data_IF_859108118815
#
_entry.id   IF_859108118815
#
_cell.length_a   1.000
_cell.length_b   1.000
_cell.length_c   1.000
_cell.angle_alpha   90.00
_cell.angle_beta   90.00
_cell.angle_gamma   90.00
#
_symmetry.space_group_name_H-M   'P 1'
#
loop_
_entity.id
_entity.type
_entity.pdbx_description
1 polymer ?
#
# COMPACT_ATOMS: atom_id res chain seq x y z
N UNK A 1 -0.29 -21.51 -15.09
CA UNK A 1 -0.86 -20.09 -14.12
C UNK A 1 -0.12 -20.05 -13.42
N UNK A 2 0.10 -19.01 -12.98
CA UNK A 2 1.17 -18.81 -11.74
C UNK A 2 0.25 -18.10 -10.93
N UNK A 3 0.54 -18.21 -9.84
CA UNK A 3 -0.05 -17.92 -8.39
C UNK A 3 1.15 -17.08 -7.89
N UNK A 4 0.57 -15.55 -7.65
CA UNK A 4 1.25 -14.66 -6.78
C UNK A 4 1.56 -13.20 -6.97
N UNK A 5 2.27 -12.18 -6.99
CA UNK A 5 2.25 -10.89 -6.97
C UNK A 5 2.97 -10.36 -8.37
N UNK A 6 2.51 -9.70 -9.12
CA UNK A 6 3.45 -8.67 -9.67
C UNK A 6 3.52 -7.27 -9.14
N UNK A 7 4.46 -7.03 -9.36
CA UNK A 7 5.32 -5.30 -9.11
C UNK A 7 5.15 -4.53 -11.14
N UNK A 8 4.21 -3.39 -10.27
CA UNK A 8 4.08 -2.73 -12.24
C UNK A 8 4.53 -1.87 -11.92
N UNK A 9 5.40 -0.72 -12.77
CA UNK A 9 5.21 0.83 -12.83
C UNK A 9 4.19 1.18 -13.83
N UNK A 10 2.84 1.76 -13.27
CA UNK A 10 1.85 2.42 -13.87
C UNK A 10 2.50 3.32 -14.45
N UNK A 11 2.01 3.81 -15.89
CA UNK A 11 2.26 5.61 -16.32
C UNK A 11 1.20 6.42 -15.97
N UNK A 12 1.71 7.52 -16.44
CA UNK A 12 0.93 8.52 -16.13
C UNK A 12 -0.85 8.49 -17.18
N UNK A 13 -1.47 8.97 -16.86
CA UNK A 13 -2.93 8.83 -17.68
C UNK A 13 -3.94 7.83 -17.84
N UNK A 14 -3.61 5.97 -17.15
CA UNK A 14 -4.25 5.01 -16.93
C UNK A 14 -4.89 5.36 -15.56
N UNK A 15 -6.38 4.66 -15.08
CA UNK A 15 -6.49 4.25 -14.18
C UNK A 15 -5.89 2.96 -13.26
N UNK A 16 -5.94 2.84 -12.07
CA UNK A 16 -5.29 1.38 -11.38
C UNK A 16 -6.48 0.33 -12.04
N UNK A 17 -7.66 0.65 -12.63
CA UNK A 17 -8.45 -0.43 -13.31
C UNK A 17 -8.01 -0.89 -14.53
N UNK A 18 -7.75 0.45 -15.03
CA UNK A 18 -7.03 0.27 -16.71
C UNK A 18 -6.08 -1.03 -16.81
N UNK A 19 -5.05 -0.57 -15.79
CA UNK A 19 -3.49 -1.72 -15.44
C UNK A 19 -4.23 -2.88 -15.46
N UNK A 20 -4.95 -3.07 -14.18
CA UNK A 20 -5.69 -4.33 -14.19
C UNK A 20 -6.37 -5.25 -15.50
N UNK A 21 -7.18 -4.13 -16.06
CA UNK A 21 -7.51 -4.87 -17.75
C UNK A 21 -6.59 -5.48 -18.69
N UNK A 22 -5.35 -4.09 -18.47
CA UNK A 22 -3.85 -4.82 -19.44
C UNK A 22 -3.41 -5.83 -19.45
N UNK A 23 -3.33 -6.07 -18.02
CA UNK A 23 -2.47 -7.11 -17.27
C UNK A 23 -3.57 -8.55 -17.20
N UNK A 24 -4.87 -8.60 -17.14
CA UNK A 24 -5.51 -9.63 -17.68
C UNK A 24 -5.65 -9.98 -18.99
N UNK A 25 -5.06 -9.03 -19.77
CA UNK A 25 -5.19 -9.33 -21.41
C UNK A 25 -3.73 -10.04 -21.22
N UNK A 26 -2.79 -9.52 -20.76
CA UNK A 26 -1.12 -9.72 -21.28
C UNK A 26 -1.02 -11.22 -20.76
N UNK A 27 -1.35 -11.65 -19.53
CA UNK A 27 -1.45 -13.01 -18.67
C UNK A 27 -2.30 -13.98 -18.50
N UNK A 28 -3.66 -13.88 -20.05
CA UNK A 28 -4.52 -14.56 -19.96
C UNK A 28 -5.48 -14.95 -19.18
N UNK A 29 -5.21 -14.21 -17.99
CA UNK A 29 -6.33 -14.68 -16.75
C UNK A 29 -6.92 -13.52 -16.23
N UNK A 30 -8.23 -13.42 -15.72
CA UNK A 30 -9.42 -12.66 -15.24
C UNK A 30 -9.38 -12.36 -13.98
N UNK A 31 -9.01 -13.23 -13.11
CA UNK A 31 -8.38 -13.04 -11.74
C UNK A 31 -7.33 -12.33 -11.23
N UNK A 32 -7.07 -10.75 -11.40
CA UNK A 32 -6.30 -9.94 -11.10
C UNK A 32 -6.98 -8.73 -10.01
N UNK A 33 -6.47 -8.29 -8.97
CA UNK A 33 -6.57 -6.89 -8.60
C UNK A 33 -5.22 -6.22 -7.89
N UNK A 34 -5.11 -5.38 -7.38
CA UNK A 34 -4.43 -4.50 -6.82
C UNK A 34 -4.33 -4.16 -5.71
N UNK A 35 -3.36 -3.97 -4.76
CA UNK A 35 -3.24 -3.41 -3.53
C UNK A 35 -2.76 -1.79 -3.30
N UNK A 36 -3.74 -1.08 -3.58
CA UNK A 36 -3.52 -0.04 -3.36
C UNK A 36 -3.84 1.22 -5.01
N UNK A 37 -5.10 2.23 -4.74
CA UNK A 37 -5.12 2.73 -5.86
C UNK A 37 -3.78 3.99 -5.96
N UNK A 38 -3.87 4.26 -7.53
CA UNK A 38 -2.85 5.19 -7.80
C UNK A 38 -4.13 5.77 -8.79
N UNK A 39 -3.80 7.36 -8.47
CA UNK A 39 -4.87 8.42 -9.33
C UNK A 39 -4.14 8.65 -10.73
N UNK A 40 -5.25 8.94 -11.42
CA UNK A 40 -4.42 8.64 -13.42
C UNK A 40 -3.43 9.34 -13.68
N UNK A 41 -3.42 10.64 -12.65
CA UNK A 41 -2.01 11.58 -13.24
C UNK A 41 -0.73 10.88 -12.64
N UNK A 42 -0.93 10.37 -11.56
CA UNK A 42 -0.22 9.84 -10.63
C UNK A 42 0.55 8.59 -11.66
N UNK A 43 2.03 8.34 -11.64
CA UNK A 43 2.30 7.25 -11.99
C UNK A 43 3.36 6.50 -11.22
N UNK A 44 3.96 5.15 -11.15
CA UNK A 44 4.94 4.42 -10.01
C UNK A 44 4.36 3.28 -10.37
N UNK A 45 4.64 2.78 -8.29
CA UNK A 45 5.00 1.09 -8.01
C UNK A 45 3.30 1.12 -7.84
N UNK A 46 2.48 -0.24 -8.77
CA UNK A 46 1.33 -0.74 -7.91
C UNK A 46 1.85 -2.21 -8.47
N UNK A 47 1.45 -2.60 -6.95
CA UNK A 47 1.61 -4.09 -6.14
C UNK A 47 0.11 -4.45 -6.78
N UNK A 48 0.21 -5.91 -8.17
CA UNK A 48 -1.07 -6.44 -8.58
C UNK A 48 -1.20 -7.85 -7.87
N UNK A 49 -1.99 -8.44 -7.65
CA UNK A 49 -1.91 -9.76 -7.35
C UNK A 49 -2.69 -10.83 -8.45
N UNK A 50 -2.26 -11.95 -9.16
CA UNK A 50 -2.73 -12.49 -9.95
C UNK A 50 -2.82 -13.93 -9.43
N UNK A 51 -3.92 -14.38 -9.70
CA UNK A 51 -5.09 -15.39 -8.99
C UNK A 51 -5.09 -15.69 -7.63
N UNK A 52 -4.33 -16.59 -6.99
CA UNK A 52 -4.66 -16.69 -5.33
C UNK A 52 -3.92 -15.75 -4.85
N UNK A 53 -3.05 -14.58 -5.73
CA UNK A 53 -1.79 -13.24 -4.81
C UNK A 53 -3.06 -12.21 -4.52
N UNK A 54 -4.08 -12.67 -5.57
CA UNK A 54 -5.30 -11.24 -5.05
C UNK A 54 -6.02 -11.71 -3.41
N UNK A 55 -5.86 -12.67 -3.18
CA UNK A 55 -6.57 -13.33 -1.82
C UNK A 55 -5.27 -12.59 -0.48
N UNK A 56 -4.12 -11.99 -0.62
CA UNK A 56 -3.20 -11.68 0.19
C UNK A 56 -2.94 -10.27 -0.05
N UNK A 57 -3.54 -9.58 -1.08
CA UNK A 57 -3.23 -8.27 -1.31
C UNK A 57 -3.85 -7.51 0.35
N UNK A 58 -4.70 -7.46 1.11
CA UNK A 58 -4.88 -7.02 2.08
C UNK A 58 -3.76 -6.80 3.04
N UNK A 59 -2.57 -7.78 3.07
CA UNK A 59 -1.18 -7.49 4.06
C UNK A 59 -0.34 -6.09 3.23
N UNK A 60 -0.70 -6.02 1.82
CA UNK A 60 0.16 -5.24 1.27
C UNK A 60 -0.05 -3.49 1.06
N UNK A 61 -2.02 -3.44 1.63
CA UNK A 61 -2.56 -2.33 1.35
C UNK A 61 -2.21 -1.39 2.43
N UNK A 62 -1.64 -2.44 3.60
CA UNK A 62 -1.66 -1.61 5.18
C UNK A 62 0.29 -1.15 5.19
N UNK A 63 0.60 -1.80 4.07
CA UNK A 63 2.37 -0.74 4.10
C UNK A 63 2.27 -0.01 4.34
N UNK A 64 3.50 1.22 4.78
CA UNK A 64 3.32 2.63 4.15
C UNK A 64 4.30 2.68 2.71
N UNK A 65 4.05 3.68 2.62
CA UNK A 65 4.44 4.07 1.22
C UNK A 65 5.42 5.29 0.53
N UNK A 66 6.01 5.65 -0.28
CA UNK A 66 7.07 6.84 -0.33
C UNK A 66 6.42 7.16 -2.05
N UNK A 67 6.54 8.50 -1.74
CA UNK A 67 5.90 9.11 -2.98
C UNK A 67 7.14 10.22 -3.38
N UNK A 68 7.55 10.43 -4.36
CA UNK A 68 7.94 12.13 -4.90
C UNK A 68 6.96 12.59 -5.57
N UNK A 69 6.86 14.05 -5.22
CA UNK A 69 5.75 14.99 -5.93
C UNK A 69 6.74 16.53 -6.37
N UNK A 70 5.47 16.55 -7.36
CA UNK A 70 5.92 18.15 -6.98
C UNK A 70 4.56 19.18 -7.43
N UNK A 71 4.51 19.90 -6.70
CA UNK A 71 3.53 21.49 -6.21
C UNK A 71 3.97 22.50 -7.06
N UNK A 72 3.06 23.03 -8.05
CA UNK A 72 2.87 24.84 -8.01
C UNK A 72 2.15 25.35 -6.52
N UNK A 73 2.96 26.36 -6.03
CA UNK A 73 2.12 27.05 -4.99
C UNK A 73 1.11 28.02 -5.82
N UNK A 74 0.34 29.05 -5.16
CA UNK A 74 -0.36 29.89 -5.65
C UNK A 74 -1.50 29.91 -6.39
N UNK A 75 -1.73 28.46 -6.52
CA UNK A 75 -2.95 27.90 -7.62
C UNK A 75 -3.55 26.61 -6.65
N UNK A 76 -4.56 26.45 -6.62
CA UNK A 76 -5.79 25.67 -6.10
C UNK A 76 -6.75 25.04 -7.11
N UNK A 77 -6.87 23.41 -7.60
CA UNK A 77 -8.01 23.33 -8.42
C UNK A 77 -8.59 22.48 -7.44
N UNK A 78 -9.85 22.20 -7.98
CA UNK A 78 -10.95 21.30 -7.23
C UNK A 78 -10.82 19.71 -7.20
N UNK A 79 -9.82 19.38 -7.53
CA UNK A 79 -9.30 18.06 -7.48
C UNK A 79 -7.90 17.77 -6.68
N UNK A 80 -7.10 19.17 -6.61
CA UNK A 80 -5.99 19.30 -5.62
C UNK A 80 -4.86 18.83 -6.61
N UNK A 81 -5.36 18.23 -7.92
CA UNK A 81 -3.83 18.21 -8.81
C UNK A 81 -4.52 18.95 -10.04
N UNK A 82 -3.08 18.67 -10.99
CA UNK A 82 -2.92 19.59 -12.11
C UNK A 82 -4.40 18.97 -13.18
N UNK A 83 -4.92 17.98 -13.09
CA UNK A 83 -6.00 17.82 -14.04
C UNK A 83 -7.31 18.46 -13.49
N UNK A 84 -7.91 19.01 -12.07
CA UNK A 84 -9.09 19.70 -11.73
C UNK A 84 -8.92 21.15 -12.64
N UNK A 85 -9.63 21.38 -12.62
CA UNK A 85 -9.93 23.19 -12.64
C UNK A 85 -9.78 24.01 -11.72
N UNK A 86 -8.49 25.32 -12.38
CA UNK A 86 -8.29 26.05 -11.25
C UNK A 86 -9.61 26.57 -10.66
N UNK A 87 -9.63 26.98 -9.61
CA UNK A 87 -10.91 27.63 -8.36
C UNK A 87 -10.30 28.79 -7.93
N UNK A 88 -9.12 29.13 -7.90
CA UNK A 88 -8.41 29.93 -7.33
C UNK A 88 -7.05 29.98 -7.23
N UNK A 89 -6.52 31.39 -7.82
CA UNK A 89 -4.82 31.59 -8.10
C UNK A 89 -4.77 32.90 -6.75
N UNK A 90 -3.67 32.91 -6.42
CA UNK A 90 -3.29 33.63 -5.94
C UNK A 90 -2.05 33.78 -5.60
N UNK A 91 -1.09 35.13 -5.67
CA UNK A 91 0.09 35.31 -5.73
C UNK A 91 0.82 34.98 -4.98
N UNK A 92 2.20 34.18 -5.00
CA UNK A 92 2.69 33.57 -4.23
C UNK A 92 3.56 34.59 -3.81
N UNK A 93 4.14 34.85 -2.28
CA UNK A 93 5.26 35.41 -1.85
C UNK A 93 6.50 35.51 -2.33
N UNK A 94 7.85 35.90 -2.10
CA UNK A 94 8.94 35.81 -2.48
C UNK A 94 9.28 34.39 -1.14
N UNK A 95 8.79 33.78 -1.39
CA UNK A 95 9.42 33.08 -0.01
C UNK A 95 11.03 32.51 -0.48
N UNK A 96 11.87 32.63 1.19
CA UNK A 96 12.87 31.76 1.01
C UNK A 96 12.86 30.67 1.62
N UNK A 97 13.73 29.50 0.85
CA UNK A 97 14.50 28.79 1.46
C UNK A 97 13.43 28.03 2.48
N UNK A 98 14.01 28.64 3.49
CA UNK A 98 13.48 27.92 5.18
C UNK A 98 12.25 28.06 5.28
N UNK A 99 11.33 29.23 4.88
CA UNK A 99 10.44 29.12 5.18
C UNK A 99 9.09 28.22 4.58
N UNK A 100 9.23 27.88 3.20
CA UNK A 100 9.04 26.40 2.77
C UNK A 100 9.50 25.24 3.13
N UNK A 101 10.56 25.07 3.58
CA UNK A 101 11.28 24.05 4.30
C UNK A 101 10.64 23.67 5.69
N UNK A 102 10.92 25.02 6.83
CA UNK A 102 9.92 24.72 7.64
C UNK A 102 8.03 24.41 7.11
N UNK A 103 7.90 24.89 6.61
CA UNK A 103 6.32 24.65 6.46
C UNK A 103 6.14 23.22 5.89
N UNK A 104 6.93 22.45 5.46
CA UNK A 104 6.78 21.21 4.77
C UNK A 104 7.39 20.43 6.00
N UNK A 105 8.70 20.63 6.14
CA UNK A 105 8.99 19.47 7.70
C UNK A 105 7.89 19.98 9.14
N UNK A 106 7.57 20.83 9.20
CA UNK A 106 6.16 20.78 10.17
C UNK A 106 5.09 19.83 10.22
N UNK A 107 4.89 19.09 9.12
CA UNK A 107 3.62 18.32 9.23
C UNK A 107 4.68 16.77 9.05
N UNK A 108 5.71 16.54 9.58
CA UNK A 108 6.34 15.57 9.69
C UNK A 108 5.73 15.08 11.37
N UNK A 109 5.32 14.02 11.60
CA UNK A 109 4.66 13.26 12.60
C UNK A 109 3.19 12.97 12.40
N UNK A 110 2.07 13.13 13.15
CA UNK A 110 0.90 12.89 13.17
C UNK A 110 0.16 13.88 13.04
N UNK A 111 -1.02 13.81 12.06
CA UNK A 111 -1.73 15.01 12.21
C UNK A 111 -3.23 14.92 11.70
N UNK A 112 -4.55 15.62 11.52
CA UNK A 112 -5.59 14.45 11.26
C UNK A 112 -6.17 15.58 9.91
N UNK A 113 -6.03 14.66 8.57
CA UNK A 113 -5.87 15.00 7.41
C UNK A 113 -7.25 14.72 6.58
N UNK A 114 -7.72 16.02 5.87
CA UNK A 114 -9.41 15.79 5.17
C UNK A 114 -9.18 14.87 4.05
N UNK A 115 -9.70 14.18 3.69
CA UNK A 115 -9.67 13.25 2.16
C UNK A 115 -10.05 14.43 1.40
N UNK A 116 -9.52 13.84 0.03
CA UNK A 116 -9.94 14.69 -0.82
C UNK A 116 -11.55 14.54 -1.31
N UNK A 117 -12.31 15.59 -1.66
CA UNK A 117 -13.67 14.92 -2.55
C UNK A 117 -13.13 13.85 -3.96
N UNK A 118 -12.57 14.18 -4.51
CA UNK A 118 -12.29 13.26 -5.61
C UNK A 118 -11.20 12.09 -5.05
N UNK A 119 -12.00 11.47 -4.13
CA UNK A 119 -11.76 10.24 -3.74
C UNK A 119 -12.11 8.80 -4.25
N UNK A 120 -11.61 7.95 -3.52
CA UNK A 120 -12.15 6.05 -3.88
C UNK A 120 -12.97 5.66 -2.62
N UNK A 121 -13.09 6.83 -1.56
CA UNK A 121 -13.44 6.44 0.22
C UNK A 121 -15.36 6.72 -0.77
N UNK A 122 -15.95 5.86 0.44
CA UNK A 122 -17.13 5.94 0.21
C UNK A 122 -18.21 6.99 1.38
N UNK A 123 -19.32 7.32 0.93
CA UNK A 123 -20.08 7.85 1.69
C UNK A 123 -21.49 7.55 1.45
N UNK A 124 -22.15 7.02 2.23
CA UNK A 124 -23.63 5.60 1.65
C UNK A 124 -23.77 5.22 0.90
N UNK A 125 -22.59 4.31 0.77
CA UNK A 125 -22.19 3.15 -0.05
C UNK A 125 -21.53 3.53 -1.63
N UNK A 126 -21.79 4.94 -2.21
CA UNK A 126 -21.16 5.52 -3.22
C UNK A 126 -20.06 6.17 -2.91
N UNK A 127 -19.22 6.36 -3.96
CA UNK A 127 -17.69 6.71 -4.03
C UNK A 127 -17.91 8.10 -4.33
N UNK A 128 -17.19 9.23 -3.51
CA UNK A 128 -16.88 10.31 -3.76
C UNK A 128 -16.74 11.02 -4.68
N UNK A 129 -15.66 10.27 -5.36
CA UNK A 129 -15.48 11.14 -6.69
C UNK A 129 -16.72 10.38 -7.58
N UNK A 130 -17.51 10.07 -7.56
CA UNK A 130 -18.77 9.99 -8.02
C UNK A 130 -19.65 10.84 -7.83
N UNK A 131 -19.97 11.52 -6.95
CA UNK A 131 -20.65 12.43 -6.18
C UNK A 131 -20.11 13.83 -6.37
N UNK A 132 -18.56 13.82 -6.70
CA UNK A 132 -17.71 15.45 -6.85
C UNK A 132 -17.89 15.41 -8.45
N UNK A 133 -18.06 14.21 -8.92
CA UNK A 133 -18.40 14.77 -10.54
C UNK A 133 -19.99 15.30 -10.59
N UNK A 134 -20.51 14.66 -9.92
CA UNK A 134 -22.35 15.10 -9.84
C UNK A 134 -22.74 16.69 -9.42
N UNK A 135 -21.15 17.36 -8.73
CA UNK A 135 -21.79 19.10 -8.48
C UNK A 135 -21.68 18.37 -7.10
N UNK A 136 -21.99 17.33 -6.28
CA UNK A 136 -21.85 17.20 -4.79
C UNK A 136 -20.44 16.87 -3.51
N UNK A 137 -20.00 18.06 -3.28
CA UNK A 137 -18.94 18.07 -2.87
C UNK A 137 -19.16 17.72 -1.36
N UNK A 138 -18.79 16.45 -0.60
CA UNK A 138 -18.81 16.27 0.43
C UNK A 138 -17.98 16.01 1.25
N UNK A 139 -17.54 16.61 2.03
CA UNK A 139 -16.22 16.63 3.45
C UNK A 139 -16.52 15.46 4.34
N UNK A 140 -15.37 14.75 4.71
CA UNK A 140 -15.68 13.59 5.66
C UNK A 140 -14.58 13.52 6.49
N UNK A 141 -14.69 13.35 7.96
CA UNK A 141 -14.10 13.75 8.86
C UNK A 141 -12.63 13.33 8.87
N UNK A 142 -12.11 14.53 9.43
CA UNK A 142 -10.72 14.08 9.49
C UNK A 142 -10.15 12.90 9.72
N UNK A 143 -9.03 12.49 9.26
CA UNK A 143 -8.57 10.83 9.43
C UNK A 143 -7.09 11.14 10.24
N UNK A 144 -5.88 10.24 11.40
CA UNK A 144 -5.28 10.31 11.77
C UNK A 144 -4.06 10.14 10.37
N UNK A 145 -3.27 10.27 10.08
CA UNK A 145 -2.25 9.90 9.11
C UNK A 145 -0.82 10.52 9.86
N UNK A 146 -0.17 9.58 9.38
CA UNK A 146 1.54 9.70 9.87
C UNK A 146 2.47 10.36 8.12
N UNK A 147 3.33 11.44 8.51
CA UNK A 147 3.98 11.36 8.00
C UNK A 147 5.28 11.32 8.09
N UNK A 148 6.12 9.93 7.72
CA UNK A 148 7.08 9.32 8.90
C UNK A 148 8.20 10.65 8.31
N UNK A 149 8.87 11.15 7.08
CA UNK A 149 9.89 12.34 6.58
C UNK A 149 9.32 12.59 5.50
N UNK A 150 9.67 14.14 5.16
CA UNK A 150 9.82 14.70 3.93
C UNK A 150 11.29 14.78 3.80
N UNK A 151 12.00 14.51 2.55
CA UNK A 151 13.03 14.55 2.07
C UNK A 151 13.43 15.40 0.72
N UNK A 152 14.85 15.21 0.40
CA UNK A 152 14.60 15.69 -1.26
C UNK A 152 14.28 17.16 -1.78
N UNK A 153 14.01 17.69 -0.78
CA UNK A 153 13.40 19.25 -0.94
C UNK A 153 14.31 20.19 -2.10
N UNK A 154 13.62 20.27 -3.27
CA UNK A 154 13.49 21.52 -4.32
C UNK A 154 12.45 22.65 -4.18
N UNK A 155 13.24 23.60 -4.49
CA UNK A 155 12.02 24.94 -4.47
C UNK A 155 13.11 25.88 -5.70
N UNK A 156 11.75 25.45 -6.80
CA UNK A 156 12.44 26.78 -7.87
C UNK A 156 11.29 27.80 -8.44
N UNK A 157 11.36 28.87 -7.86
CA UNK A 157 10.22 30.26 -7.92
C UNK A 157 8.59 29.12 -7.05
N UNK A 158 8.02 29.03 -7.84
CA UNK A 158 6.30 28.73 -7.52
C UNK A 158 6.59 27.48 -7.30
N UNK A 159 7.51 26.17 -7.52
CA UNK A 159 7.67 24.81 -7.83
C UNK A 159 8.38 24.31 -6.79
N UNK A 160 8.00 23.59 -6.47
CA UNK A 160 8.62 22.81 -4.95
C UNK A 160 8.34 21.42 -4.99
N UNK A 161 9.04 20.85 -4.75
CA UNK A 161 9.46 19.16 -5.18
C UNK A 161 9.93 18.62 -3.98
N UNK A 162 9.53 17.29 -3.29
CA UNK A 162 10.15 16.56 -1.78
C UNK A 162 9.56 15.11 -2.29
N UNK A 163 9.95 14.61 -1.63
CA UNK A 163 9.94 12.60 -1.01
C UNK A 163 9.38 12.50 0.04
N UNK A 164 8.23 12.25 0.08
CA UNK A 164 7.55 12.16 1.69
C UNK A 164 7.33 10.50 1.81
N UNK A 165 7.93 10.12 3.21
CA UNK A 165 6.90 8.67 3.71
C UNK A 165 5.77 8.57 4.32
N UNK A 166 4.61 7.88 4.33
CA UNK A 166 4.03 8.18 4.64
C UNK A 166 3.20 6.85 5.13
N UNK A 167 2.12 6.66 6.43
CA UNK A 167 1.11 5.81 6.83
C UNK A 167 0.35 5.07 5.12
N UNK A 168 -0.34 4.00 5.50
CA UNK A 168 -1.47 3.97 4.59
C UNK A 168 -2.69 4.79 4.65
N UNK A 169 -3.52 4.87 3.53
CA UNK A 169 -4.23 5.96 3.38
C UNK A 169 -4.07 7.71 3.37
N UNK A 170 -3.12 8.16 3.60
CA UNK A 170 -2.42 9.31 3.54
C UNK A 170 -2.60 9.61 1.62
N UNK A 171 -3.20 11.24 2.43
CA UNK A 171 -3.45 11.43 0.50
C UNK A 171 -2.52 12.78 0.41
N UNK A 172 -1.56 12.59 -0.73
CA UNK A 172 -0.46 13.35 -0.72
C UNK A 172 -1.08 14.78 -1.74
N UNK A 173 -2.41 14.59 -2.57
CA UNK A 173 -3.02 15.85 -2.71
C UNK A 173 -3.46 16.64 -1.49
N UNK A 174 -3.98 16.03 -0.80
CA UNK A 174 -4.56 16.72 0.58
C UNK A 174 -3.23 17.44 1.49
N UNK A 175 -1.73 16.32 1.61
CA UNK A 175 -0.89 16.65 2.07
C UNK A 175 -0.43 18.33 1.51
N UNK A 176 -0.59 18.06 0.12
CA UNK A 176 0.46 19.59 -0.53
C UNK A 176 -1.02 20.48 -0.45
N UNK A 177 -2.20 20.54 -0.39
CA UNK A 177 -2.86 22.12 0.30
C UNK A 177 -2.47 22.34 1.61
N UNK A 178 -2.72 21.28 2.13
CA UNK A 178 -2.26 21.73 3.65
C UNK A 178 -1.33 22.46 3.89
N UNK A 179 -0.02 22.40 2.95
CA UNK A 179 1.16 23.07 3.17
C UNK A 179 1.04 24.24 2.26
N UNK A 180 0.09 24.20 1.12
CA UNK A 180 -0.10 25.55 0.79
C UNK A 180 -1.12 26.55 1.40
N UNK A 181 -1.95 25.81 2.12
CA UNK A 181 -2.37 26.95 3.09
C UNK A 181 -1.79 27.13 4.45
N UNK A 182 -0.69 26.43 5.07
CA UNK A 182 0.48 27.26 5.86
C UNK A 182 0.99 28.26 5.68
N UNK A 183 1.43 28.16 4.03
CA UNK A 183 2.29 29.19 3.48
C UNK A 183 0.91 30.10 3.24
N UNK A 184 -0.26 30.10 3.16
CA UNK A 184 -1.07 31.10 3.10
C UNK A 184 -1.21 31.71 1.15
N UNK A 185 -0.62 30.94 0.18
CA UNK A 185 -1.17 31.11 -1.15
C UNK A 185 -1.64 29.48 -1.67
N UNK A 186 -2.03 28.50 -0.76
CA UNK A 186 -2.67 27.61 -1.44
C UNK A 186 -1.58 26.76 -2.77
N UNK A 187 -1.53 25.53 -3.09
CA UNK A 187 -0.62 24.58 -3.72
C UNK A 187 -1.29 23.28 -4.69
N UNK A 188 -1.08 22.85 -6.07
CA UNK A 188 -1.80 21.71 -6.31
C UNK A 188 -0.59 21.13 -6.73
N UNK A 189 -0.84 19.46 -6.74
CA UNK A 189 0.10 18.19 -7.06
C UNK A 189 -0.12 18.57 -8.48
N UNK A 190 1.47 18.54 -9.22
CA UNK A 190 1.54 19.23 -10.66
C UNK A 190 2.16 17.71 -10.85
N UNK A 191 2.97 16.70 -10.35
CA UNK A 191 3.45 15.37 -10.53
C UNK A 191 3.07 14.78 -9.07
N UNK A 192 3.36 13.33 -9.20
CA UNK A 192 2.86 12.09 -8.37
C UNK A 192 3.31 11.12 -9.25
N UNK A 193 4.80 10.74 -8.07
CA UNK A 193 5.04 9.30 -8.68
C UNK A 193 5.03 8.58 -7.18
N UNK A 194 4.51 7.44 -7.03
CA UNK A 194 5.03 6.21 -6.02
C UNK A 194 6.11 5.54 -6.02
N UNK A 195 7.27 5.61 -5.27
CA UNK A 195 8.54 5.32 -5.23
C UNK A 195 8.60 3.78 -4.83
N UNK A 196 8.33 3.41 -3.71
CA UNK A 196 7.70 2.17 -3.01
C UNK A 196 6.34 2.47 -2.28
N UNK A 197 6.29 0.82 -1.92
CA UNK A 197 5.28 0.42 -0.81
C UNK A 197 5.50 -0.70 -0.12
N UNK A 198 6.01 -0.76 1.35
CA UNK A 198 7.04 -1.17 2.07
C UNK A 198 8.10 -1.88 1.90
N UNK A 199 8.35 -3.14 1.70
CA UNK A 199 9.37 -3.55 1.05
C UNK A 199 9.70 -3.49 -0.99
N UNK A 200 8.58 -3.57 -1.34
CA UNK A 200 8.22 -3.40 -2.62
C UNK A 200 9.30 -1.60 -3.32
N UNK A 201 10.19 -1.63 -4.08
CA UNK A 201 10.30 -0.39 -4.94
C UNK A 201 10.14 -0.69 -6.49
N UNK A 202 9.48 0.69 -7.08
CA UNK A 202 9.33 0.84 -8.20
C UNK A 202 10.56 0.35 -9.61
N UNK A 203 11.78 0.08 -8.76
CA UNK A 203 12.83 -0.22 -9.23
C UNK A 203 12.92 -1.74 -9.98
N UNK A 204 12.17 -2.57 -9.14
CA UNK A 204 11.90 -3.98 -9.07
C UNK A 204 10.89 -4.00 -9.97
N UNK A 205 9.92 -3.29 -10.56
CA UNK A 205 8.61 -3.40 -11.43
C UNK A 205 8.86 -3.24 -12.73
N UNK A 206 7.99 -4.25 -13.51
CA UNK A 206 8.24 -3.97 -14.71
C UNK A 206 7.35 -3.02 -15.33
N UNK A 207 7.42 -2.50 -16.64
CA UNK A 207 6.67 -1.93 -17.65
C UNK A 207 5.54 -2.56 -17.87
N UNK A 208 4.60 -2.35 -18.24
CA UNK A 208 3.04 -3.44 -18.58
C UNK A 208 2.96 -3.96 -19.86
N UNK A 209 4.31 -3.60 -20.91
CA UNK A 209 4.45 -4.32 -22.26
C UNK A 209 5.58 -5.46 -21.85
N UNK A 210 6.36 -5.53 -20.86
CA UNK A 210 7.35 -6.09 -20.47
C UNK A 210 7.11 -7.61 -19.55
N UNK A 211 5.79 -7.85 -19.09
CA UNK A 211 4.73 -8.49 -18.16
C UNK A 211 4.53 -9.37 -18.92
N UNK A 212 5.49 -10.39 -18.40
CA UNK A 212 5.14 -11.83 -18.38
C UNK A 212 4.34 -13.09 -17.06
N UNK A 213 4.33 -14.34 -17.08
CA UNK A 213 4.39 -15.68 -16.29
C UNK A 213 5.85 -15.31 -15.51
N UNK A 214 7.51 -14.98 -15.86
CA UNK A 214 8.41 -14.73 -14.87
C UNK A 214 8.37 -13.95 -14.34
N UNK A 215 7.95 -12.71 -14.42
CA UNK A 215 7.52 -11.35 -13.65
C UNK A 215 6.82 -12.02 -12.20
N UNK A 216 6.19 -13.08 -12.67
CA UNK A 216 4.88 -13.32 -11.09
C UNK A 216 6.52 -13.83 -9.43
N UNK A 217 6.32 -13.12 -9.01
CA UNK A 217 6.61 -13.25 -7.36
C UNK A 217 5.56 -14.42 -7.31
N UNK A 218 6.36 -15.29 -6.42
CA UNK A 218 5.28 -16.42 -5.87
C UNK A 218 4.60 -16.28 -4.18
N UNK A 219 3.88 -16.88 -4.28
CA UNK A 219 2.98 -16.43 -2.97
C UNK A 219 3.98 -16.09 -2.02
N UNK A 220 4.88 -17.24 -1.50
CA UNK A 220 5.62 -17.46 -0.63
C UNK A 220 6.67 -16.34 -0.01
N UNK A 221 7.60 -16.25 -1.43
CA UNK A 221 8.28 -15.04 -1.45
C UNK A 221 7.85 -13.71 -1.54
N UNK A 222 6.69 -13.36 -2.06
CA UNK A 222 5.95 -11.92 -1.84
C UNK A 222 5.56 -11.59 -0.84
N UNK A 223 5.08 -12.91 0.52
CA UNK A 223 4.89 -12.21 1.85
C UNK A 223 6.11 -12.88 2.76
N UNK A 224 7.34 -13.01 2.44
CA UNK A 224 8.81 -13.01 3.31
C UNK A 224 8.58 -12.03 4.23
N UNK A 225 8.43 -11.09 3.91
CA UNK A 225 7.97 -9.79 5.17
C UNK A 225 7.62 -10.39 6.14
N UNK A 226 6.42 -11.38 6.29
CA UNK A 226 6.15 -11.69 7.52
C UNK A 226 6.91 -13.07 7.84
N UNK A 227 7.11 -12.66 9.73
CA UNK A 227 7.72 -14.23 10.08
C UNK A 227 6.75 -15.46 10.13
N UNK A 228 7.03 -16.64 10.13
CA UNK A 228 6.62 -17.54 9.87
C UNK A 228 6.33 -18.97 10.59
N UNK A 229 6.11 -20.14 10.29
CA UNK A 229 5.98 -21.48 10.99
C UNK A 229 5.93 -22.50 9.89
N UNK A 230 6.99 -23.24 9.63
CA UNK A 230 7.01 -24.30 8.54
C UNK A 230 6.20 -25.65 9.54
N UNK A 231 5.99 -26.50 8.78
CA UNK A 231 4.90 -27.71 9.11
C UNK A 231 5.21 -28.85 8.25
N UNK A 232 4.74 -29.95 9.44
CA UNK A 232 5.24 -31.44 8.46
C UNK A 232 4.13 -31.67 7.47
N UNK A 233 3.88 -32.79 6.93
CA UNK A 233 2.74 -33.27 6.06
C UNK A 233 1.66 -33.51 6.53
N UNK A 234 1.33 -34.03 7.64
CA UNK A 234 0.29 -34.13 8.07
C UNK A 234 -0.62 -32.66 8.93
N UNK A 235 0.16 -31.96 9.88
CA UNK A 235 -0.26 -30.72 9.33
C UNK A 235 -0.95 -29.94 8.58
N UNK A 236 0.22 -29.42 7.61
CA UNK A 236 0.22 -29.19 6.34
C UNK A 236 -1.39 -29.29 5.94
N UNK A 237 -1.96 -30.87 5.67
CA UNK A 237 -3.03 -31.00 5.22
C UNK A 237 -3.88 -30.88 6.44
N UNK A 238 -3.79 -30.85 7.74
CA UNK A 238 -4.74 -30.31 8.18
C UNK A 238 -5.34 -28.89 8.15
N UNK A 239 -4.71 -27.92 7.89
CA UNK A 239 -4.34 -26.73 7.66
C UNK A 239 -5.05 -26.70 6.30
N UNK A 240 -4.84 -27.54 5.77
CA UNK A 240 -5.83 -27.49 4.53
C UNK A 240 -7.10 -27.22 4.29
N UNK A 241 -7.68 -27.95 5.27
CA UNK A 241 -8.94 -28.98 5.57
C UNK A 241 -9.49 -27.62 6.57
N UNK A 242 -8.62 -26.77 7.02
CA UNK A 242 -9.19 -25.50 7.80
C UNK A 242 -9.22 -25.73 8.90
N UNK A 243 -8.11 -26.60 9.24
CA UNK A 243 -8.04 -27.24 10.68
C UNK A 243 -7.12 -26.20 11.66
N UNK A 244 -6.83 -25.93 12.80
CA UNK A 244 -6.12 -24.68 13.37
C UNK A 244 -4.38 -25.66 13.53
N UNK A 245 -3.96 -24.20 14.34
CA UNK A 245 -2.29 -25.30 14.19
C UNK A 245 -2.02 -25.48 15.64
N UNK A 246 -1.35 -26.50 15.82
CA UNK A 246 -0.91 -27.47 17.10
C UNK A 246 0.70 -27.32 16.98
N UNK A 247 0.90 -27.00 18.25
CA UNK A 247 2.69 -27.48 18.20
C UNK A 247 3.38 -28.67 17.81
N UNK A 248 2.38 -29.91 17.75
CA UNK A 248 2.96 -31.24 17.49
C UNK A 248 2.89 -31.38 15.98
N UNK A 249 2.39 -30.01 15.32
CA UNK A 249 2.33 -30.09 14.14
C UNK A 249 3.18 -29.15 13.34
N UNK A 250 4.36 -28.51 14.07
CA UNK A 250 5.57 -27.61 13.56
C UNK A 250 6.96 -27.93 13.50
N UNK A 251 7.36 -28.24 12.06
CA UNK A 251 8.73 -28.42 11.83
C UNK A 251 9.77 -27.02 12.00
N UNK A 252 9.24 -26.00 12.07
CA UNK A 252 10.47 -24.86 12.33
C UNK A 252 9.71 -23.49 12.56
N UNK A 253 10.33 -22.97 12.97
CA UNK A 253 10.41 -21.09 13.33
C UNK A 253 10.80 -20.65 12.78
N UNK A 254 9.87 -19.13 11.82
CA UNK A 254 11.05 -18.50 10.80
C UNK A 254 10.83 -17.04 11.39
N UNK A 255 11.83 -16.57 12.19
CA UNK A 255 11.86 -15.20 12.21
C UNK A 255 11.74 -14.86 13.68
N UNK A 256 10.70 -14.00 14.21
CA UNK A 256 10.51 -13.40 15.69
C UNK A 256 9.54 -12.73 15.53
N UNK A 257 8.38 -13.03 16.43
CA UNK A 257 7.23 -12.34 16.57
C UNK A 257 6.70 -12.58 17.69
N UNK A 258 5.88 -11.61 17.75
CA UNK A 258 5.58 -12.04 19.20
C UNK A 258 3.67 -12.76 19.14
N UNK A 259 2.86 -12.34 20.48
CA UNK A 259 1.71 -12.93 20.39
C UNK A 259 0.27 -12.00 19.64
N UNK A 260 -0.18 -12.40 18.96
CA UNK A 260 -1.03 -11.67 17.74
C UNK A 260 -0.44 -11.19 16.43
N UNK A 261 0.85 -11.25 16.28
CA UNK A 261 1.51 -10.86 15.35
C UNK A 261 0.58 -11.87 14.57
N UNK A 262 0.65 -11.58 12.78
CA UNK A 262 0.36 -12.38 11.57
C UNK A 262 1.91 -12.95 11.29
N UNK A 263 0.66 -14.05 11.06
CA UNK A 263 2.43 -15.10 10.20
C UNK A 263 2.12 -15.97 9.28
N UNK A 264 2.70 -16.40 8.05
CA UNK A 264 2.86 -17.25 7.28
C UNK A 264 3.25 -18.51 8.15
N UNK A 265 2.37 -19.51 6.96
CA UNK A 265 2.15 -20.95 7.48
C UNK A 265 2.20 -21.60 5.92
N UNK A 266 3.76 -22.45 6.14
CA UNK A 266 4.55 -23.30 5.26
C UNK A 266 4.41 -24.19 5.19
N UNK A 267 4.21 -24.96 4.23
CA UNK A 267 3.69 -26.52 4.21
C UNK A 267 5.51 -27.11 4.02
N UNK A 268 5.50 -28.57 4.15
CA UNK A 268 6.49 -28.75 3.95
C UNK A 268 7.11 -29.22 2.81
N UNK A 269 6.02 -28.59 1.74
CA UNK A 269 6.35 -28.53 -0.18
C UNK A 269 7.19 -26.80 -0.08
N UNK A 270 7.10 -26.26 0.89
CA UNK A 270 7.83 -25.18 1.09
C UNK A 270 6.73 -24.12 0.24
N UNK A 271 5.29 -24.79 0.22
CA UNK A 271 4.47 -23.24 -0.02
C UNK A 271 3.78 -22.73 0.76
N UNK A 272 3.12 -22.12 0.45
CA UNK A 272 2.17 -20.98 1.52
C UNK A 272 0.81 -21.67 1.21
N UNK A 273 0.42 -22.18 2.62
CA UNK A 273 -0.44 -22.97 2.72
C UNK A 273 -1.69 -21.82 3.49
N UNK A 274 -1.14 -20.92 4.43
CA UNK A 274 -2.26 -20.16 4.76
C UNK A 274 -1.38 -18.42 5.61
N UNK A 275 -2.51 -17.82 5.71
CA UNK A 275 -1.93 -16.75 6.59
C UNK A 275 -3.00 -16.83 7.91
N UNK A 276 -2.26 -16.87 9.23
CA UNK A 276 -2.23 -17.33 10.84
C UNK A 276 -2.32 -16.14 12.13
N UNK A 277 -2.75 -16.14 12.95
CA UNK A 277 -2.21 -15.02 13.76
C UNK A 277 -1.69 -15.84 14.78
N UNK A 278 -0.77 -15.51 15.77
CA UNK A 278 -0.18 -16.53 16.61
C UNK A 278 -0.73 -15.99 17.62
N UNK A 279 -0.76 -16.88 18.45
CA UNK A 279 -1.27 -17.43 19.87
C UNK A 279 -0.02 -17.61 21.11
N UNK A 280 0.84 -17.11 20.75
CA UNK A 280 2.32 -17.39 21.57
C UNK A 280 3.44 -16.91 20.80
N UNK A 281 4.50 -16.48 21.51
CA UNK A 281 5.97 -15.73 21.14
C UNK A 281 6.34 -16.84 20.04
N UNK A 282 7.17 -16.46 19.63
CA UNK A 282 7.99 -17.63 18.44
C UNK A 282 8.95 -18.55 19.61
N UNK A 283 9.70 -17.52 20.57
CA UNK A 283 10.46 -18.12 21.55
C UNK A 283 9.98 -19.45 22.71
N UNK A 284 8.32 -19.09 22.73
CA UNK A 284 7.33 -20.12 23.63
C UNK A 284 7.05 -21.07 22.55
N UNK A 285 6.91 -20.90 21.60
CA UNK A 285 6.38 -21.89 20.57
C UNK A 285 8.04 -23.22 20.71
N UNK A 286 8.87 -22.22 20.60
CA UNK A 286 10.63 -23.40 20.62
C UNK A 286 10.53 -24.31 21.88
N UNK A 287 9.92 -23.19 22.92
CA UNK A 287 9.85 -24.58 24.26
C UNK A 287 8.90 -25.31 24.49
N UNK A 288 7.49 -25.55 23.40
CA UNK A 288 6.46 -26.12 23.37
C UNK A 288 6.98 -27.09 22.64
N UNK A 289 7.97 -27.07 20.98
CA UNK A 289 8.21 -28.19 20.68
C UNK A 289 8.88 -29.33 21.45
N UNK A 290 10.09 -28.59 22.18
CA UNK A 290 10.74 -29.33 22.57
C UNK A 290 9.76 -30.15 23.88
N UNK A 291 9.11 -30.08 24.54
CA UNK A 291 8.02 -30.50 25.29
C UNK A 291 7.33 -30.97 24.41
N UNK A 292 6.93 -31.53 23.10
CA UNK A 292 6.46 -32.50 22.56
C UNK A 292 4.75 -31.93 22.59
N UNK A 293 4.91 -30.79 23.05
CA UNK A 293 2.91 -30.30 23.30
C UNK A 293 2.05 -30.52 22.60
N UNK A 294 0.85 -30.79 23.00
CA UNK A 294 -0.25 -30.44 21.62
C UNK A 294 -0.87 -29.09 21.86
N UNK A 295 -0.49 -28.03 22.90
CA UNK A 295 -1.14 -26.80 22.29
C UNK A 295 -1.51 -26.23 21.07
N UNK A 296 -2.27 -25.34 20.99
CA UNK A 296 -2.87 -24.58 19.54
C UNK A 296 -1.67 -23.48 19.80
N UNK A 297 -0.77 -23.60 18.67
CA UNK A 297 -0.23 -22.09 18.49
C UNK A 297 -0.25 -21.02 17.87
N UNK A 298 -1.28 -21.40 16.82
CA UNK A 298 -1.73 -20.16 15.88
C UNK A 298 -3.34 -20.36 15.16
N UNK A 299 -3.94 -19.33 15.31
CA UNK A 299 -5.13 -19.61 14.90
C UNK A 299 -5.25 -19.17 13.32
N UNK A 300 -5.77 -19.73 12.62
CA UNK A 300 -5.87 -19.61 10.97
C UNK A 300 -6.73 -18.09 10.78
N UNK A 301 -6.04 -18.06 10.16
CA UNK A 301 -6.84 -16.35 9.15
C UNK A 301 -7.07 -16.86 7.62
N UNK A 302 -6.30 -17.33 7.00
CA UNK A 302 -7.34 -17.28 5.44
C UNK A 302 -5.99 -18.57 5.42
N UNK A 303 -6.70 -19.60 4.74
CA UNK A 303 -5.88 -20.63 3.70
C UNK A 303 -6.51 -20.16 2.41
N UNK A 304 -5.05 -20.64 1.83
CA UNK A 304 -4.14 -20.24 0.48
C UNK A 304 -4.77 -21.18 -0.08
N UNK A 305 -3.94 -22.20 0.27
CA UNK A 305 -3.91 -23.63 -0.40
C UNK A 305 -4.97 -24.28 -0.53
N UNK A 306 -5.74 -24.23 -2.02
CA UNK A 306 -6.39 -24.84 -2.63
C UNK A 306 -6.60 -24.26 -3.73
#
# INVERSE_FOLDING_TARGET
MSDGIILVDKPVGITSHDLVNLLRRRLGTKKIGHAGTLDPFASGLVISGVNKGTRILEYFLEMDKTYRTELVLGRITDTFDITGRTVEERKVPGFCFNEVFNALKSFEGEYLQVPPAYSAKKYNGERLYKLAREGKIINLPPKPVKIYSIDDIGISYEKVTFTAKVSKGTYIRSLVMDIGYKLGCGATVTELRRISQGNFSVDSAHQIDDVSDFSIISLEDSIDFLPGLLLNDSESSNVLLGKQIYASGVAGVMGKFAKNDLIRIIGSDERLLAVARSERTSSFIKTLLAKNSLERVAKLEKVLGA
#
